data_IF_517187415283
#
_entry.id   IF_517187415283
#
_cell.length_a   1.000
_cell.length_b   1.000
_cell.length_c   1.000
_cell.angle_alpha   90.00
_cell.angle_beta   90.00
_cell.angle_gamma   90.00
#
_symmetry.space_group_name_H-M   'P 1'
#
loop_
_entity.id
_entity.type
_entity.pdbx_description
1 polymer ?
#
# COMPACT_ATOMS: atom_id res chain seq x y z
N UNK A 1 -15.12 -1.76 -2.00
CA UNK A 1 -13.84 -1.67 -2.01
C UNK A 1 -12.94 -0.16 -2.08
N UNK A 2 -11.69 -0.64 -2.13
CA UNK A 2 -10.97 0.85 -1.86
C UNK A 2 -11.66 1.98 -2.34
N UNK A 3 -12.54 2.13 -3.50
CA UNK A 3 -12.93 3.50 -3.63
C UNK A 3 -14.04 3.91 -2.97
N UNK A 4 -15.02 2.75 -2.30
CA UNK A 4 -15.84 3.20 -1.84
C UNK A 4 -15.78 3.78 -0.24
N UNK A 5 -14.48 2.88 0.02
CA UNK A 5 -13.71 3.03 1.29
C UNK A 5 -13.33 4.25 1.56
N UNK A 6 -12.84 5.15 0.71
CA UNK A 6 -12.49 6.19 0.67
C UNK A 6 -12.98 7.50 0.38
N UNK A 7 -14.31 6.99 -0.44
CA UNK A 7 -15.43 8.19 -0.64
C UNK A 7 -15.91 8.50 0.78
N UNK A 8 -15.81 7.49 1.77
CA UNK A 8 -16.59 7.75 3.23
C UNK A 8 -16.11 8.84 4.32
N UNK A 9 -14.53 8.99 3.48
CA UNK A 9 -14.11 10.06 4.50
C UNK A 9 -14.04 11.39 3.97
N UNK A 10 -13.78 12.29 4.70
CA UNK A 10 -13.80 13.94 4.67
C UNK A 10 -12.83 14.22 3.71
N UNK A 11 -11.37 13.72 3.80
CA UNK A 11 -10.62 13.87 3.32
C UNK A 11 -9.89 12.79 2.11
N UNK A 12 -11.13 12.31 1.07
CA UNK A 12 -10.83 11.06 0.39
C UNK A 12 -9.43 11.22 -0.73
N UNK A 13 -9.34 12.55 -0.74
CA UNK A 13 -8.14 12.62 -2.16
C UNK A 13 -7.10 12.01 -1.15
N UNK A 14 -6.72 12.33 0.28
CA UNK A 14 -5.83 11.96 1.07
C UNK A 14 -5.78 10.52 0.90
N UNK A 15 -6.60 10.19 1.11
CA UNK A 15 -6.57 8.27 1.21
C UNK A 15 -6.22 7.61 -0.10
N UNK A 16 -6.76 8.01 -1.37
CA UNK A 16 -6.11 7.75 -2.40
C UNK A 16 -4.76 8.13 -2.83
N UNK A 17 -4.12 9.36 -2.22
CA UNK A 17 -2.57 9.57 -2.63
C UNK A 17 -2.04 8.47 -1.58
N UNK A 18 -2.42 7.98 -0.53
CA UNK A 18 -1.48 7.47 0.61
C UNK A 18 -1.78 5.87 -0.01
N UNK A 19 -2.62 5.34 -0.57
CA UNK A 19 -3.29 4.08 -1.18
C UNK A 19 -2.24 4.22 -2.75
N UNK A 20 -2.22 5.27 -3.07
CA UNK A 20 -1.15 4.98 -4.43
C UNK A 20 -0.02 4.99 -3.82
N UNK A 21 0.76 5.37 -2.87
CA UNK A 21 2.11 5.91 -2.38
C UNK A 21 2.36 4.14 -2.26
N UNK A 22 1.70 3.61 -1.60
CA UNK A 22 2.08 2.46 -0.55
C UNK A 22 2.18 1.50 -2.23
N UNK A 23 1.51 1.46 -3.10
CA UNK A 23 1.43 0.91 -4.08
C UNK A 23 2.91 0.90 -4.97
N UNK A 24 2.92 2.07 -5.32
CA UNK A 24 4.18 2.30 -5.81
C UNK A 24 5.29 2.04 -5.44
N UNK A 25 5.52 2.44 -3.82
CA UNK A 25 6.58 1.98 -2.89
C UNK A 25 6.51 0.07 -2.92
N UNK A 26 5.72 -0.39 -2.92
CA UNK A 26 5.60 -1.99 -2.95
C UNK A 26 6.64 -2.42 -3.96
N UNK A 27 5.79 -2.11 -5.38
CA UNK A 27 6.24 -2.46 -6.96
C UNK A 27 7.79 -1.92 -6.86
N UNK A 28 8.08 -0.99 -6.20
CA UNK A 28 9.79 -0.61 -6.43
C UNK A 28 10.48 -1.36 -5.79
N UNK A 29 9.91 -2.20 -4.45
CA UNK A 29 10.63 -2.56 -3.22
C UNK A 29 10.81 -4.04 -3.36
N UNK A 30 10.45 -5.06 -4.51
CA UNK A 30 11.13 -6.05 -4.85
C UNK A 30 10.66 -6.10 -6.44
N UNK A 31 11.82 -7.48 -6.96
CA UNK A 31 12.01 -7.53 -8.08
C UNK A 31 10.91 -8.17 -8.88
N UNK A 32 9.84 -8.72 -8.72
CA UNK A 32 8.61 -8.85 -9.36
C UNK A 32 7.87 -8.21 -9.77
N UNK A 33 7.45 -8.82 -11.31
CA UNK A 33 6.79 -8.24 -11.91
C UNK A 33 5.49 -8.08 -11.15
N UNK A 34 5.09 -7.33 -10.73
CA UNK A 34 3.53 -6.79 -9.87
C UNK A 34 2.80 -5.54 -10.81
N UNK A 35 1.28 -5.69 -10.68
CA UNK A 35 0.52 -3.84 -10.81
C UNK A 35 -0.08 -3.67 -10.03
N UNK A 36 -0.44 -2.29 -10.03
CA UNK A 36 -1.41 -2.11 -9.12
C UNK A 36 -2.37 -2.62 -8.39
N UNK A 37 -2.88 -3.40 -9.28
CA UNK A 37 -4.52 -3.95 -9.36
C UNK A 37 -3.89 -5.35 -8.67
N UNK A 38 -2.79 -5.81 -8.10
CA UNK A 38 -2.61 -7.02 -7.39
C UNK A 38 -2.14 -6.34 -6.03
N UNK A 39 -2.06 -5.61 -6.08
CA UNK A 39 -1.66 -4.99 -4.41
C UNK A 39 -3.10 -4.83 -3.52
N UNK A 40 -3.36 -5.08 -2.58
CA UNK A 40 -4.68 -4.88 -1.60
C UNK A 40 -4.43 -4.03 -0.41
N UNK A 41 -4.52 -2.90 -0.24
CA UNK A 41 -4.06 -2.35 1.10
C UNK A 41 -5.34 -2.36 2.15
N UNK A 42 -4.51 -2.83 2.88
CA UNK A 42 -5.63 -2.85 4.43
C UNK A 42 -5.36 -2.23 5.63
N UNK A 43 -6.21 -1.60 6.69
CA UNK A 43 -5.51 -1.68 8.08
C UNK A 43 -6.05 -2.51 9.45
N UNK A 44 -4.48 -2.89 10.19
CA UNK A 44 -5.14 -3.40 11.27
C UNK A 44 -4.81 -2.33 12.42
N UNK A 45 -5.23 -1.88 13.64
CA UNK A 45 -5.48 -1.07 14.30
C UNK A 45 -5.12 -0.03 13.73
N UNK A 46 -5.54 0.79 13.07
CA UNK A 46 -4.78 1.91 12.49
C UNK A 46 -3.96 2.17 11.99
N UNK A 47 -3.10 1.02 11.50
CA UNK A 47 -1.74 0.81 10.95
C UNK A 47 -1.69 0.18 9.22
N UNK A 48 -1.11 0.59 8.24
CA UNK A 48 -1.55 -0.01 6.87
C UNK A 48 -1.12 -1.09 6.73
N UNK A 49 -1.36 -2.21 6.13
CA UNK A 49 -0.74 -3.55 5.74
C UNK A 49 -0.59 -3.76 3.92
N UNK A 50 -0.32 -4.45 3.87
CA UNK A 50 -0.51 -4.66 2.12
C UNK A 50 -0.25 -6.30 1.91
N UNK A 51 -1.12 -7.35 0.82
CA UNK A 51 -0.95 -7.96 0.60
C UNK A 51 -1.23 -8.44 -0.93
N UNK A 52 -0.01 -8.95 -1.49
CA UNK A 52 -0.24 -9.29 -2.87
C UNK A 52 -1.00 -10.13 -3.39
N UNK A 53 -1.81 -10.09 -4.00
CA UNK A 53 -2.68 -11.34 -5.27
C UNK A 53 -1.43 -11.93 -6.14
N UNK A 54 -1.79 -13.79 -6.18
CA UNK A 54 -0.94 -13.84 -7.46
C UNK A 54 0.44 -14.29 -7.84
N UNK A 55 1.04 -13.82 -6.71
CA UNK A 55 2.75 -14.08 -6.19
C UNK A 55 3.07 -15.42 -5.61
N UNK A 56 3.73 -16.08 -6.19
CA UNK A 56 3.59 -17.37 -5.36
C UNK A 56 5.05 -17.07 -4.64
N UNK A 57 5.76 -15.99 -4.29
CA UNK A 57 6.87 -15.92 -3.38
C UNK A 57 6.15 -15.06 -2.26
N UNK A 58 6.72 -15.57 -0.87
CA UNK A 58 5.97 -15.02 0.34
C UNK A 58 6.91 -13.84 0.45
N UNK A 59 6.61 -12.65 0.68
CA UNK A 59 7.15 -11.98 1.01
C UNK A 59 6.69 -11.29 2.56
N UNK A 60 7.57 -10.66 3.56
CA UNK A 60 7.26 -9.90 4.54
C UNK A 60 7.08 -8.49 3.94
N UNK A 61 6.29 -7.85 4.56
CA UNK A 61 6.02 -6.17 4.08
C UNK A 61 6.20 -5.32 5.45
N UNK A 62 6.98 -4.26 5.74
CA UNK A 62 6.80 -2.84 6.37
C UNK A 62 6.23 -2.08 5.80
N UNK A 63 5.26 -1.58 6.16
CA UNK A 63 4.49 -0.40 5.34
C UNK A 63 4.67 1.19 6.66
N UNK A 64 5.17 1.94 6.07
CA UNK A 64 4.66 3.40 7.11
C UNK A 64 4.48 4.43 5.89
N UNK A 65 3.30 4.97 6.17
CA UNK A 65 2.27 6.18 5.69
C UNK A 65 2.74 7.64 6.85
N UNK A 66 3.20 8.37 5.74
CA UNK A 66 3.06 9.95 6.11
C UNK A 66 2.58 10.80 5.25
N UNK A 67 1.42 12.10 5.96
CA UNK A 67 0.98 12.87 4.73
C UNK A 67 1.62 14.24 5.65
N UNK A 68 1.70 15.26 4.83
CA UNK A 68 1.63 16.38 4.58
C UNK A 68 1.12 16.96 3.16
N UNK A 69 0.46 17.89 3.85
CA UNK A 69 -0.37 18.71 3.10
C UNK A 69 -0.56 18.01 2.19
N UNK A 70 -0.18 18.54 0.98
CA UNK A 70 -0.95 17.35 -0.35
C UNK A 70 -0.17 16.22 -0.88
N UNK A 71 1.10 16.02 0.15
CA UNK A 71 1.96 14.88 -0.45
C UNK A 71 1.72 13.74 0.65
N UNK A 72 1.82 12.55 0.10
CA UNK A 72 2.00 11.18 0.86
C UNK A 72 3.04 10.70 0.42
N UNK A 73 3.69 9.80 1.49
CA UNK A 73 5.33 9.72 1.27
C UNK A 73 5.16 8.10 1.71
N UNK A 74 5.39 7.20 1.02
CA UNK A 74 5.11 5.61 2.28
C UNK A 74 6.71 5.15 1.94
N UNK A 75 7.13 4.55 2.89
CA UNK A 75 8.48 3.47 3.04
C UNK A 75 7.78 1.94 3.21
N UNK A 76 8.33 1.33 2.12
CA UNK A 76 7.75 -0.15 2.18
C UNK A 76 9.07 -1.20 2.52
N UNK A 77 9.58 -1.98 3.56
CA UNK A 77 10.70 -2.62 3.97
C UNK A 77 9.57 -3.81 3.04
N UNK A 78 10.50 -4.98 2.27
CA UNK A 78 9.96 -6.38 1.89
C UNK A 78 10.92 -6.89 2.32
N UNK A 79 11.16 -8.06 2.75
CA UNK A 79 11.51 -8.99 2.95
C UNK A 79 11.40 -10.35 2.43
N UNK A 80 12.04 -11.12 1.76
CA UNK A 80 11.72 -12.50 0.91
C UNK A 80 11.58 -13.82 1.86
N UNK A 81 11.11 -14.38 2.48
CA UNK A 81 10.50 -15.30 3.25
C UNK A 81 10.70 -16.84 2.68
N UNK A 82 11.66 -17.49 3.05
CA UNK A 82 12.18 -18.48 2.43
C UNK A 82 11.65 -19.53 3.16
#
# INVERSE_FOLDING_TARGET
SEINYCLKYKNSYEHFAGKFAIKEAVIKSIPDKISMIDIETYHVKSKPHVKIQNLKKNYLFQVSLSHEHDIAVAVVLSELRV
#
